data_IF_723124841502
#
_entry.id   IF_723124841502
#
_cell.length_a   1.000
_cell.length_b   1.000
_cell.length_c   1.000
_cell.angle_alpha   90.00
_cell.angle_beta   90.00
_cell.angle_gamma   90.00
#
_symmetry.space_group_name_H-M   'P 1'
#
loop_
_entity.id
_entity.type
_entity.pdbx_description
1 polymer ?
#
# COMPACT_ATOMS: atom_id res chain seq x y z
N UNK A 1 4.98 3.03 -0.24
CA UNK A 1 4.61 1.69 -0.90
C UNK A 1 3.94 1.26 0.40
N UNK A 2 2.49 1.16 0.22
CA UNK A 2 0.81 0.68 0.50
C UNK A 2 1.36 0.11 2.14
N UNK A 3 1.97 -1.19 1.72
CA UNK A 3 2.24 -1.91 3.41
C UNK A 3 2.76 -0.81 4.49
N UNK A 4 3.81 0.24 3.93
CA UNK A 4 4.83 0.84 5.03
C UNK A 4 3.59 1.85 5.46
N UNK A 5 2.37 2.17 4.96
CA UNK A 5 1.76 3.19 5.11
C UNK A 5 0.51 2.84 6.20
N UNK A 6 -0.18 1.49 6.18
CA UNK A 6 -0.78 0.56 6.27
C UNK A 6 -0.19 0.66 7.94
N UNK A 7 1.50 -0.41 8.10
CA UNK A 7 1.82 -0.39 9.21
C UNK A 7 2.32 0.67 10.25
N UNK A 8 1.92 2.53 9.42
CA UNK A 8 2.07 3.64 9.90
C UNK A 8 0.98 4.20 10.80
N UNK A 9 -0.13 3.83 9.76
CA UNK A 9 -1.61 3.97 10.65
C UNK A 9 -2.00 3.27 11.61
N UNK A 10 -1.39 1.77 11.43
CA UNK A 10 -1.44 0.85 12.82
C UNK A 10 -1.26 1.24 14.27
N UNK A 11 0.50 1.67 13.92
CA UNK A 11 1.24 2.15 15.02
C UNK A 11 0.36 3.61 15.14
N UNK A 12 0.06 4.45 14.66
CA UNK A 12 -0.07 5.81 14.80
C UNK A 12 -1.32 5.93 15.30
N UNK A 13 -2.01 5.74 15.00
CA UNK A 13 -3.94 6.09 14.82
C UNK A 13 -4.33 4.90 15.15
N UNK A 14 -3.59 3.33 15.80
CA UNK A 14 -4.17 2.31 15.55
C UNK A 14 -5.49 1.51 14.43
N UNK A 15 -5.17 2.43 13.49
CA UNK A 15 -6.29 1.51 12.16
C UNK A 15 -5.32 0.47 11.62
N UNK A 16 -6.52 -0.19 11.18
CA UNK A 16 -6.19 -1.49 10.26
C UNK A 16 -6.69 -1.49 8.85
N UNK A 17 -5.84 -1.78 8.05
CA UNK A 17 -6.21 -1.55 6.75
C UNK A 17 -6.11 -2.81 6.13
N UNK A 18 -7.52 -3.39 5.48
CA UNK A 18 -7.95 -4.67 5.17
C UNK A 18 -7.51 -4.74 3.73
N UNK A 19 -6.97 -5.54 2.62
CA UNK A 19 -7.19 -5.65 1.13
C UNK A 19 -6.57 -4.27 0.65
N UNK A 20 -5.29 -4.37 1.20
CA UNK A 20 -4.61 -3.32 0.97
C UNK A 20 -3.71 -4.01 -0.49
N UNK A 21 -3.96 -3.29 -2.10
CA UNK A 21 -2.83 -4.05 -2.75
C UNK A 21 -1.97 -3.38 -3.47
N UNK A 22 -0.71 -3.48 -3.56
CA UNK A 22 0.54 -3.48 -3.72
C UNK A 22 0.36 -3.05 -4.96
N UNK A 23 0.65 -2.19 -6.14
CA UNK A 23 0.74 -2.14 -7.54
C UNK A 23 1.96 -2.51 -8.19
N UNK A 24 3.35 -2.07 -7.63
CA UNK A 24 4.21 -2.97 -8.02
C UNK A 24 4.50 -4.24 -7.66
N UNK A 25 4.16 -4.79 -6.36
CA UNK A 25 3.91 -6.40 -6.69
C UNK A 25 3.20 -6.79 -7.23
N UNK A 26 1.76 -6.44 -7.81
CA UNK A 26 1.21 -6.40 -8.54
C UNK A 26 1.54 -7.21 -10.11
N UNK A 27 2.53 -5.76 -10.72
CA UNK A 27 3.01 -5.98 -12.17
C UNK A 27 4.33 -7.09 -11.62
N UNK A 28 5.11 -6.89 -10.98
CA UNK A 28 6.12 -7.85 -10.91
C UNK A 28 5.39 -9.43 -10.93
N UNK A 29 4.33 -9.98 -9.99
CA UNK A 29 3.62 -11.06 -9.76
C UNK A 29 3.19 -11.61 -11.45
N UNK A 30 2.71 -10.48 -11.86
CA UNK A 30 2.13 -11.03 -13.89
C UNK A 30 3.63 -10.37 -15.00
N UNK A 31 4.62 -10.09 -14.41
CA UNK A 31 5.71 -9.98 -15.13
C UNK A 31 5.55 -9.05 -16.05
N UNK A 32 4.79 -8.26 -15.55
CA UNK A 32 4.69 -6.80 -16.20
C UNK A 32 5.61 -6.07 -16.26
N UNK A 33 6.39 -5.56 -17.39
CA UNK A 33 8.11 -4.56 -17.30
C UNK A 33 6.65 -3.26 -16.67
N UNK A 34 8.06 -2.42 -16.00
CA UNK A 34 7.97 -1.01 -15.67
C UNK A 34 8.98 -0.14 -15.89
N UNK A 35 9.06 0.57 -16.16
CA UNK A 35 10.44 2.03 -16.43
C UNK A 35 11.23 2.24 -14.82
N UNK A 36 10.34 2.10 -13.94
CA UNK A 36 10.66 2.12 -12.61
C UNK A 36 9.34 1.41 -11.75
N UNK A 37 9.94 1.03 -9.91
CA UNK A 37 9.07 0.66 -9.29
C UNK A 37 8.43 2.08 -8.20
N UNK A 38 8.18 2.95 -9.04
CA UNK A 38 7.57 3.86 -7.69
C UNK A 38 6.60 4.13 -8.49
N UNK A 39 5.11 5.15 -8.06
CA UNK A 39 3.78 5.30 -8.27
C UNK A 39 3.69 5.85 -10.03
N UNK A 40 4.59 6.74 -10.26
CA UNK A 40 5.20 7.59 -11.52
C UNK A 40 5.75 6.61 -12.30
N UNK A 41 6.10 5.47 -12.27
CA UNK A 41 6.64 4.27 -13.24
C UNK A 41 5.52 3.51 -13.13
N UNK A 42 4.91 3.42 -12.47
CA UNK A 42 3.57 2.09 -12.66
C UNK A 42 2.04 2.96 -13.35
N UNK A 43 2.16 4.21 -12.93
CA UNK A 43 1.34 5.20 -13.91
C UNK A 43 1.77 5.17 -15.44
N UNK A 44 2.75 5.78 -15.19
CA UNK A 44 3.27 6.02 -16.48
C UNK A 44 3.39 4.86 -17.82
N UNK A 45 3.42 3.04 -16.90
CA UNK A 45 3.66 2.03 -17.55
C UNK A 45 1.87 1.70 -17.78
N UNK A 46 1.18 1.74 -17.27
CA UNK A 46 -0.41 1.51 -17.22
C UNK A 46 -0.89 2.14 -18.04
N UNK A 47 -1.12 3.83 -18.29
CA UNK A 47 -1.62 4.89 -18.73
C UNK A 47 -0.91 5.90 -20.05
N UNK A 48 0.59 5.89 -20.40
CA UNK A 48 1.39 6.76 -20.98
C UNK A 48 1.48 7.68 -20.12
N UNK A 49 0.54 8.35 -19.59
CA UNK A 49 0.38 9.78 -18.93
C UNK A 49 1.60 10.27 -18.09
N UNK A 50 2.14 11.12 -17.82
CA UNK A 50 3.06 11.64 -16.64
C UNK A 50 2.17 12.23 -15.34
N UNK A 51 2.63 11.82 -14.15
CA UNK A 51 2.32 12.91 -12.76
C UNK A 51 3.58 12.95 -12.43
N UNK A 52 3.27 15.09 -12.84
CA UNK A 52 3.86 15.91 -12.83
C UNK A 52 4.20 15.49 -10.60
N UNK A 53 5.21 15.47 -9.96
CA UNK A 53 5.47 15.38 -8.93
C UNK A 53 6.47 16.57 -8.82
N UNK A 54 5.95 17.68 -8.20
CA UNK A 54 6.63 18.57 -7.75
C UNK A 54 6.99 18.43 -5.79
N UNK A 55 8.96 18.07 -6.16
CA UNK A 55 9.70 18.15 -5.26
C UNK A 55 9.59 19.20 -3.92
N UNK A 56 8.89 20.33 -4.16
CA UNK A 56 8.81 21.32 -3.01
C UNK A 56 7.29 20.85 -2.34
N UNK A 57 5.92 20.31 -3.36
CA UNK A 57 4.86 20.30 -2.55
C UNK A 57 5.36 19.23 -1.75
N UNK A 58 5.98 18.09 -2.22
CA UNK A 58 5.68 16.78 -1.71
C UNK A 58 6.43 16.45 -0.31
N UNK A 59 7.80 17.58 -0.17
CA UNK A 59 8.34 17.75 0.89
C UNK A 59 7.75 19.01 2.27
N UNK A 60 7.07 19.67 1.75
CA UNK A 60 6.43 20.50 2.02
C UNK A 60 5.73 19.90 4.02
N UNK A 61 5.69 21.08 4.62
CA UNK A 61 4.45 20.80 5.88
C UNK A 61 3.42 20.60 5.70
N UNK A 62 2.91 19.07 6.04
CA UNK A 62 2.06 18.61 5.94
C UNK A 62 1.24 18.12 7.41
N UNK A 63 1.67 18.92 7.96
CA UNK A 63 0.73 19.01 9.62
C UNK A 63 0.30 20.41 10.07
N UNK A 64 0.21 21.05 8.49
CA UNK A 64 -0.56 22.58 8.71
C UNK A 64 -2.18 22.35 8.88
N UNK A 65 -2.71 22.85 9.67
CA UNK A 65 -4.05 23.40 9.95
C UNK A 65 -4.83 23.13 8.51
N UNK A 66 -4.75 23.83 7.88
CA UNK A 66 -5.24 24.37 6.54
C UNK A 66 -4.18 24.24 5.28
N UNK A 67 -4.34 23.39 4.33
CA UNK A 67 -3.47 22.69 3.08
C UNK A 67 -3.13 23.78 1.93
N UNK A 68 -2.36 23.89 1.21
CA UNK A 68 -2.58 24.74 0.00
C UNK A 68 -3.26 24.04 -1.02
N UNK A 69 -3.64 25.15 -2.07
CA UNK A 69 -4.40 24.37 -3.00
C UNK A 69 -3.29 23.69 -4.05
N UNK A 70 -1.87 24.06 -4.13
CA UNK A 70 -1.26 22.65 -4.71
C UNK A 70 -0.77 21.74 -3.51
N UNK A 71 -0.86 21.56 -2.26
CA UNK A 71 -1.01 20.21 -1.15
C UNK A 71 -2.41 19.33 -2.08
N UNK A 72 -3.78 20.15 -2.08
CA UNK A 72 -4.70 19.56 -2.23
C UNK A 72 -4.48 18.63 -3.33
N UNK A 73 -4.06 19.18 -4.42
CA UNK A 73 -4.13 19.09 -5.69
C UNK A 73 -3.11 17.90 -5.95
N UNK A 74 -1.68 18.00 -5.36
CA UNK A 74 -1.08 16.70 -5.00
C UNK A 74 -1.27 15.66 -4.60
N UNK A 75 -2.35 15.75 -3.36
CA UNK A 75 -2.50 14.34 -2.49
C UNK A 75 -3.72 13.92 -3.58
N UNK A 76 -4.70 14.75 -4.05
CA UNK A 76 -5.46 14.17 -4.91
C UNK A 76 -5.13 13.29 -6.36
N UNK A 77 -3.94 14.07 -6.53
CA UNK A 77 -3.40 13.31 -8.19
C UNK A 77 -2.40 12.30 -7.60
N UNK A 78 -1.80 12.19 -6.51
CA UNK A 78 -1.84 10.41 -6.01
C UNK A 78 -2.21 9.38 -6.00
N UNK A 79 -3.57 9.92 -5.04
CA UNK A 79 -4.79 8.85 -5.04
C UNK A 79 -5.10 8.64 -6.62
N UNK A 80 -5.90 9.67 -7.52
CA UNK A 80 -6.32 9.28 -8.45
C UNK A 80 -5.18 8.44 -9.26
N UNK A 81 -3.93 8.84 -9.66
CA UNK A 81 -3.38 7.89 -10.54
C UNK A 81 -2.99 6.55 -9.91
N UNK A 82 -3.18 6.55 -8.71
CA UNK A 82 -3.11 4.62 -8.30
C UNK A 82 -4.50 4.01 -8.98
N UNK A 83 -5.86 4.95 -8.04
CA UNK A 83 -6.70 4.41 -9.23
C UNK A 83 -6.54 4.05 -10.29
N UNK A 84 -6.28 4.70 -11.08
CA UNK A 84 -6.50 5.15 -12.62
C UNK A 84 -5.21 3.93 -13.41
N UNK A 85 -4.20 3.77 -12.91
CA UNK A 85 -3.47 2.50 -12.95
C UNK A 85 -3.53 1.11 -12.86
N UNK A 86 -4.17 1.15 -11.11
CA UNK A 86 -4.90 -0.59 -11.33
C UNK A 86 -5.89 -0.38 -12.33
N UNK A 87 -7.34 0.54 -12.81
CA UNK A 87 -7.63 0.10 -13.33
C UNK A 87 -7.99 -0.07 -14.53
N UNK A 88 -6.74 0.92 -15.55
CA UNK A 88 -5.97 0.06 -16.71
C UNK A 88 -5.11 -1.45 -16.69
N UNK A 89 -4.49 -1.78 -15.19
CA UNK A 89 -4.28 -2.58 -15.13
C UNK A 89 -5.17 -4.29 -15.22
N UNK A 90 -6.68 -3.90 -14.69
CA UNK A 90 -7.23 -4.73 -14.71
C UNK A 90 -8.12 -4.98 -15.82
N UNK A 91 -8.01 -4.10 -16.67
CA UNK A 91 -8.50 -4.31 -18.38
C UNK A 91 -7.61 -5.38 -19.25
N UNK A 92 -6.53 -5.60 -18.39
CA UNK A 92 -6.29 -7.09 -18.89
C UNK A 92 -6.64 -8.31 -19.44
N UNK A 93 -6.61 -8.93 -20.03
CA UNK A 93 -7.45 -10.24 -19.83
C UNK A 93 -6.73 -10.99 -18.62
N UNK A 94 -8.59 -11.95 -18.08
CA UNK A 94 -7.57 -12.46 -17.18
C UNK A 94 -7.62 -12.15 -15.92
N UNK A 95 -6.92 -10.70 -15.78
CA UNK A 95 -5.90 -10.14 -14.40
C UNK A 95 -6.96 -10.03 -13.54
N UNK A 96 -8.51 -9.44 -13.56
CA UNK A 96 -9.17 -8.79 -12.57
C UNK A 96 -9.68 -10.85 -12.18
N UNK A 97 -10.28 -11.30 -12.74
CA UNK A 97 -10.23 -12.86 -12.21
C UNK A 97 -9.21 -13.53 -11.47
N UNK A 98 -8.09 -13.62 -11.68
CA UNK A 98 -7.08 -14.19 -10.87
C UNK A 98 -7.42 -13.05 -9.31
N UNK A 99 -7.66 -11.96 -9.78
CA UNK A 99 -7.09 -11.43 -8.49
C UNK A 99 -8.27 -11.29 -7.49
N UNK A 100 -9.54 -11.73 -8.06
CA UNK A 100 -10.94 -12.45 -7.11
C UNK A 100 -10.75 -13.86 -6.64
N UNK A 101 -9.68 -14.52 -7.37
CA UNK A 101 -9.65 -15.76 -6.47
C UNK A 101 -8.63 -15.23 -5.61
N UNK A 102 -7.20 -14.78 -5.63
CA UNK A 102 -6.44 -14.44 -4.96
C UNK A 102 -6.76 -14.11 -3.45
N UNK A 103 -8.05 -13.31 -3.39
CA UNK A 103 -8.92 -12.55 -2.49
C UNK A 103 -9.79 -13.63 -1.55
N UNK A 104 -9.75 -14.60 -2.26
CA UNK A 104 -10.68 -15.58 -1.80
C UNK A 104 -9.49 -16.43 -0.54
N UNK A 105 -8.31 -16.92 -1.59
CA UNK A 105 -7.69 -17.97 -0.22
C UNK A 105 -7.37 -17.16 1.09
N UNK A 106 -6.96 -16.18 0.86
CA UNK A 106 -6.55 -15.37 1.76
C UNK A 106 -7.43 -15.45 3.05
N UNK A 107 -8.82 -15.27 2.90
CA UNK A 107 -9.63 -14.68 3.91
C UNK A 107 -10.27 -16.58 4.30
N UNK A 108 -9.99 -17.32 3.36
CA UNK A 108 -10.07 -18.62 3.84
C UNK A 108 -8.96 -19.74 5.31
N UNK A 109 -7.59 -18.64 4.90
CA UNK A 109 -6.36 -19.16 5.69
C UNK A 109 -6.52 -18.19 7.18
N UNK A 110 -7.23 -16.90 7.08
CA UNK A 110 -7.47 -16.35 8.03
C UNK A 110 -8.16 -16.74 8.63
N UNK A 111 -9.17 -17.93 8.75
CA UNK A 111 -10.30 -18.43 9.57
C UNK A 111 -9.54 -19.75 10.52
N UNK A 112 -8.58 -19.71 9.99
CA UNK A 112 -7.16 -21.27 11.02
C UNK A 112 -6.50 -20.64 11.54
N UNK A 113 -6.22 -19.32 11.75
CA UNK A 113 -5.53 -18.81 13.11
C UNK A 113 -5.42 -18.35 14.41
N UNK A 114 -7.10 -18.79 15.00
CA UNK A 114 -7.22 -18.33 15.93
C UNK A 114 -7.09 -19.06 17.08
N UNK A 115 -6.13 -20.16 17.56
CA UNK A 115 -5.84 -20.62 18.74
C UNK A 115 -4.14 -20.66 18.96
N UNK A 116 -4.18 -20.46 20.26
CA UNK A 116 -2.75 -20.15 20.44
C UNK A 116 -2.16 -18.44 20.63
N UNK A 117 -2.68 -17.89 21.77
CA UNK A 117 -2.30 -17.25 22.86
C UNK A 117 -2.42 -17.32 24.33
N UNK A 118 -1.44 -18.18 25.23
CA UNK A 118 -1.58 -18.49 26.38
C UNK A 118 -0.01 -19.08 26.33
N UNK A 119 1.03 -18.60 26.69
CA UNK A 119 1.64 -18.61 28.63
C UNK A 119 2.83 -17.53 28.32
N UNK A 120 2.57 -16.85 29.57
CA UNK A 120 3.35 -15.71 30.20
C UNK A 120 3.85 -16.01 31.13
N UNK A 121 5.20 -15.43 31.13
CA UNK A 121 5.71 -15.12 32.63
C UNK A 121 6.40 -16.25 33.15
N UNK A 122 7.96 -16.45 33.71
CA UNK A 122 8.00 -16.30 35.02
C UNK A 122 9.94 -15.63 34.78
N UNK A 123 10.26 -15.43 35.66
CA UNK A 123 11.72 -15.14 36.06
C UNK A 123 12.85 -14.06 35.81
N UNK A 124 12.84 -13.21 35.85
CA UNK A 124 14.08 -12.33 36.62
C UNK A 124 14.55 -12.82 37.30
N UNK A 125 15.63 -13.46 37.68
CA UNK A 125 16.98 -13.09 38.84
C UNK A 125 18.05 -12.67 38.76
N UNK A 126 18.68 -11.82 38.80
CA UNK A 126 20.22 -11.73 39.02
C UNK A 126 20.78 -12.36 39.94
N UNK A 127 21.83 -12.98 39.39
CA UNK A 127 23.22 -13.29 40.30
C UNK A 127 24.58 -12.30 39.82
N UNK A 128 24.87 -11.40 40.99
CA UNK A 128 26.80 -11.17 40.57
C UNK A 128 27.18 -12.70 41.14
N UNK A 129 28.44 -12.69 40.79
CA UNK A 129 29.53 -13.31 40.87
C UNK A 129 31.41 -12.74 39.57
#
# INVERSE_FOLDING_TARGET
GIRQDSKRLAKDFKVRCRGCLDLVSLLARERIPSRNYSLHGVTLTSTGSYLPKASEVRCSNWEKKHLSPAQVLYAAADAFYGSLALSRLLRRPGLAEKLRRLGRTTNAEAKGCSGQQSKEERGESKACG
#
